data_IF_468660592846
#
_entry.id   IF_468660592846
#
_cell.length_a   1.000
_cell.length_b   1.000
_cell.length_c   1.000
_cell.angle_alpha   90.00
_cell.angle_beta   90.00
_cell.angle_gamma   90.00
#
_symmetry.space_group_name_H-M   'P 1'
#
loop_
_entity.id
_entity.type
_entity.pdbx_description
1 polymer ?
#
# COMPACT_ATOMS: atom_id res chain seq x y z
N UNK A 1 -19.39 1.80 -1.26
CA UNK A 1 -18.16 2.01 -1.84
C UNK A 1 -16.69 1.24 -1.77
N UNK A 2 -16.98 -0.05 -1.43
CA UNK A 2 -16.49 -1.06 -1.77
C UNK A 2 -17.30 -2.55 -2.54
N UNK A 3 -16.20 -2.92 -3.42
CA UNK A 3 -17.06 -4.40 -4.26
C UNK A 3 -16.99 -4.96 -3.25
N UNK A 4 -18.23 -6.39 -3.64
CA UNK A 4 -18.46 -7.20 -2.80
C UNK A 4 -17.55 -8.03 -3.00
N UNK A 5 -16.87 -8.84 -1.72
CA UNK A 5 -18.12 -8.94 -0.66
C UNK A 5 -17.64 -8.15 0.85
N UNK A 6 -16.80 -6.86 0.23
CA UNK A 6 -16.48 -6.24 1.78
C UNK A 6 -17.47 -5.62 2.07
N UNK A 7 -18.32 -5.97 2.84
CA UNK A 7 -20.19 -4.92 3.33
C UNK A 7 -19.67 -4.97 4.89
N UNK A 8 -19.19 -5.61 5.41
CA UNK A 8 -18.44 -4.89 6.94
C UNK A 8 -17.49 -4.39 7.30
N UNK A 9 -17.53 -3.15 8.36
CA UNK A 9 -16.83 -2.52 8.42
C UNK A 9 -16.42 -1.98 10.08
N UNK A 10 -15.17 -2.96 10.66
CA UNK A 10 -14.24 -2.42 12.26
C UNK A 10 -13.67 -1.43 11.87
N UNK A 11 -14.08 -0.84 12.23
CA UNK A 11 -13.74 0.74 12.96
C UNK A 11 -12.56 0.83 14.45
N UNK A 12 -11.48 1.67 13.74
CA UNK A 12 -10.01 1.57 14.70
C UNK A 12 -10.08 3.43 14.70
N UNK A 13 -8.56 3.48 15.51
CA UNK A 13 -8.08 5.16 15.51
C UNK A 13 -6.99 5.38 14.65
N UNK A 14 -6.36 4.14 14.26
CA UNK A 14 -5.21 4.55 13.27
C UNK A 14 -4.87 4.01 12.11
N UNK A 15 -4.46 4.04 10.87
CA UNK A 15 -3.70 2.72 10.51
C UNK A 15 -3.19 1.50 10.99
N UNK A 16 -2.15 1.93 11.86
CA UNK A 16 -1.67 0.60 12.79
C UNK A 16 -2.64 -0.16 13.26
N UNK A 17 -3.64 0.20 14.03
CA UNK A 17 -4.42 -0.51 14.61
C UNK A 17 -5.70 -0.83 13.36
N UNK A 18 -5.88 -0.59 12.19
CA UNK A 18 -6.49 -1.41 11.68
C UNK A 18 -5.69 -2.25 10.70
N UNK A 19 -4.22 -2.35 10.67
CA UNK A 19 -3.63 -3.71 10.07
C UNK A 19 -3.57 -4.45 10.94
N UNK A 20 -3.72 -4.13 12.31
CA UNK A 20 -3.14 -4.95 13.35
C UNK A 20 -4.98 -5.61 13.57
N UNK A 21 -5.92 -5.42 13.34
CA UNK A 21 -7.29 -6.34 13.50
C UNK A 21 -7.54 -6.97 11.88
N UNK A 22 -6.92 -6.30 10.71
CA UNK A 22 -6.68 -7.29 9.39
C UNK A 22 -5.85 -8.37 9.46
N UNK A 23 -4.68 -8.06 10.53
CA UNK A 23 -3.84 -9.57 10.94
C UNK A 23 -4.39 -10.64 11.52
N UNK A 24 -5.13 -10.06 12.51
CA UNK A 24 -5.82 -10.98 13.21
C UNK A 24 -7.14 -11.30 12.85
N UNK A 25 -7.94 -11.19 11.84
CA UNK A 25 -9.21 -11.33 10.75
C UNK A 25 -8.46 -12.69 10.05
N UNK A 26 -6.95 -12.12 9.65
CA UNK A 26 -6.63 -13.18 8.70
C UNK A 26 -6.34 -14.28 9.40
N UNK A 27 -5.97 -14.07 10.80
CA UNK A 27 -5.41 -15.46 11.26
C UNK A 27 -6.38 -16.36 11.70
N UNK A 28 -7.47 -15.60 12.40
CA UNK A 28 -8.96 -16.10 12.37
C UNK A 28 -9.67 -16.81 11.95
N UNK A 29 -9.83 -16.30 10.38
CA UNK A 29 -10.26 -16.66 9.44
C UNK A 29 -9.51 -18.17 8.51
N UNK A 30 -8.61 -18.07 8.81
CA UNK A 30 -7.91 -19.42 7.98
C UNK A 30 -7.02 -20.35 8.99
N UNK A 31 -7.04 -19.91 10.58
CA UNK A 31 -6.54 -20.75 11.62
C UNK A 31 -4.87 -20.78 11.54
N UNK A 32 -4.52 -19.97 10.48
CA UNK A 32 -2.96 -19.77 9.66
C UNK A 32 -2.41 -18.76 11.18
N UNK A 33 -1.14 -18.47 10.62
CA UNK A 33 -0.19 -17.70 11.14
C UNK A 33 0.92 -16.99 10.70
N UNK A 34 1.37 -17.68 9.00
CA UNK A 34 2.10 -16.55 8.50
C UNK A 34 1.20 -15.79 7.36
N UNK A 35 2.16 -14.97 7.39
CA UNK A 35 2.19 -13.57 6.59
C UNK A 35 2.90 -13.03 5.81
N UNK A 36 2.70 -13.25 4.07
CA UNK A 36 3.68 -12.65 3.44
C UNK A 36 3.68 -10.97 3.45
N UNK A 37 4.73 -10.47 3.27
CA UNK A 37 4.71 -9.00 2.65
C UNK A 37 5.60 -8.64 1.91
N UNK A 38 5.78 -7.20 1.42
CA UNK A 38 6.79 -7.13 0.26
C UNK A 38 8.28 -6.26 1.73
N UNK A 39 8.98 -6.59 0.93
CA UNK A 39 10.32 -6.23 1.32
C UNK A 39 11.08 -4.57 2.00
N UNK A 40 10.58 -3.47 1.43
CA UNK A 40 10.63 -2.21 1.55
C UNK A 40 9.17 -1.74 2.42
N UNK A 41 8.15 -2.68 2.81
CA UNK A 41 7.35 -2.03 3.29
C UNK A 41 6.88 -1.59 4.43
N UNK A 42 5.90 -0.56 4.73
CA UNK A 42 5.37 0.02 5.99
C UNK A 42 3.73 0.14 6.26
N UNK A 43 3.62 -0.61 7.48
CA UNK A 43 2.16 -1.03 7.88
C UNK A 43 1.72 -0.25 8.90
N UNK A 44 2.76 0.12 9.88
CA UNK A 44 2.26 0.92 10.66
C UNK A 44 3.80 0.79 11.89
N UNK A 45 3.42 0.98 13.50
CA UNK A 45 4.29 0.73 14.38
C UNK A 45 4.04 -0.02 15.54
N UNK A 46 3.03 -0.79 15.49
CA UNK A 46 2.53 -1.60 16.92
C UNK A 46 3.82 -2.62 16.65
N UNK A 47 3.57 -3.59 17.68
CA UNK A 47 4.70 -5.37 17.87
C UNK A 47 4.29 -5.89 16.72
N UNK A 48 3.19 -6.19 15.94
CA UNK A 48 2.85 -6.88 15.25
C UNK A 48 2.99 -6.05 13.75
N UNK A 49 2.99 -4.90 13.20
CA UNK A 49 3.24 -4.35 12.36
C UNK A 49 4.87 -4.13 11.83
N UNK A 50 5.70 -3.84 13.10
CA UNK A 50 7.17 -3.48 12.81
C UNK A 50 7.87 -4.76 12.47
N UNK A 51 7.13 -5.94 12.94
CA UNK A 51 8.28 -6.69 12.36
C UNK A 51 7.53 -6.88 10.77
N UNK A 52 7.13 -6.19 10.18
CA UNK A 52 7.07 -6.56 8.42
C UNK A 52 8.09 -5.54 8.24
N UNK A 53 8.57 -4.82 8.76
CA UNK A 53 9.63 -3.28 8.48
C UNK A 53 10.85 -3.74 8.57
N UNK A 54 10.81 -3.78 9.66
CA UNK A 54 12.12 -3.87 10.69
C UNK A 54 12.68 -4.95 11.72
N UNK A 55 13.84 -5.00 11.72
CA UNK A 55 14.11 -6.24 12.96
C UNK A 55 14.08 -7.61 12.29
N UNK A 56 15.02 -8.46 13.46
CA UNK A 56 14.88 -9.90 13.09
C UNK A 56 13.77 -10.41 12.69
N UNK A 57 13.87 -11.24 11.80
CA UNK A 57 12.56 -11.85 10.78
C UNK A 57 11.98 -12.68 11.80
N UNK A 58 10.81 -12.57 12.20
CA UNK A 58 10.23 -13.94 12.87
C UNK A 58 9.74 -14.88 11.97
N UNK A 59 9.16 -16.32 12.46
CA UNK A 59 9.17 -17.10 10.97
C UNK A 59 8.26 -17.12 10.54
N UNK A 60 6.66 -16.12 11.09
CA UNK A 60 5.69 -16.66 11.24
C UNK A 60 5.14 -15.16 9.94
N UNK A 61 6.54 -14.16 9.31
CA UNK A 61 6.97 -13.30 8.67
C UNK A 61 7.21 -13.55 7.52
N UNK A 62 7.29 -14.02 6.35
CA UNK A 62 7.97 -13.81 4.77
C UNK A 62 7.95 -12.37 3.75
N UNK A 63 9.27 -11.61 3.89
CA UNK A 63 9.22 -10.80 3.05
C UNK A 63 9.65 -11.54 2.02
N UNK A 64 8.93 -10.91 0.71
CA UNK A 64 9.04 -11.02 -1.00
C UNK A 64 9.45 -9.81 -1.55
N UNK A 65 10.75 -9.71 -2.87
CA UNK A 65 11.10 -8.69 -3.66
C UNK A 65 9.41 -8.37 -3.76
N UNK A 66 9.25 -6.34 -3.81
CA UNK A 66 8.35 -5.81 -4.50
C UNK A 66 8.60 -5.83 -5.80
N UNK A 67 7.36 -6.12 -7.05
CA UNK A 67 6.98 -6.11 -8.05
C UNK A 67 7.84 -4.52 -8.72
N UNK A 68 8.92 -4.90 -9.27
CA UNK A 68 9.01 -3.07 -10.28
C UNK A 68 9.81 -3.58 -11.54
N UNK A 69 9.24 -2.51 -12.31
CA UNK A 69 9.67 -2.63 -13.94
C UNK A 69 11.31 -1.94 -13.71
N UNK A 70 11.14 -0.75 -12.91
CA UNK A 70 12.58 0.60 -13.43
C UNK A 70 13.68 -0.22 -12.62
N UNK A 71 14.05 -1.07 -11.74
CA UNK A 71 14.80 -2.14 -10.80
C UNK A 71 14.70 -3.26 -10.89
N UNK A 72 13.99 -4.44 -11.90
CA UNK A 72 13.57 -5.42 -11.92
C UNK A 72 14.68 -6.94 -11.30
N UNK A 73 13.50 -7.72 -11.01
CA UNK A 73 14.84 -8.82 -10.36
C UNK A 73 15.90 -9.32 -11.74
N UNK A 74 15.78 -9.33 -12.55
CA UNK A 74 16.38 -9.95 -13.82
C UNK A 74 16.09 -8.50 -14.63
N UNK A 75 17.20 -7.93 -15.66
CA UNK A 75 16.91 -6.96 -16.41
C UNK A 75 16.31 -7.90 -18.03
N UNK A 76 15.84 -7.12 -18.55
CA UNK A 76 15.35 -7.73 -19.98
C UNK A 76 14.52 -8.64 -20.20
N UNK A 77 13.76 -8.94 -19.30
CA UNK A 77 12.93 -10.34 -19.30
C UNK A 77 11.57 -9.60 -19.72
N UNK A 78 10.60 -10.14 -20.89
CA UNK A 78 9.43 -9.78 -21.02
C UNK A 78 8.32 -9.22 -20.35
N UNK A 79 7.76 -8.65 -19.94
CA UNK A 79 6.27 -8.29 -18.86
C UNK A 79 6.15 -9.44 -18.23
N UNK A 80 5.55 -10.26 -19.26
CA UNK A 80 4.74 -11.86 -18.40
C UNK A 80 6.01 -12.77 -17.76
N UNK A 81 7.23 -12.38 -18.27
CA UNK A 81 7.90 -13.17 -17.48
C UNK A 81 8.80 -12.57 -16.31
N UNK A 82 8.66 -11.67 -16.30
CA UNK A 82 9.22 -10.64 -15.28
C UNK A 82 7.81 -10.77 -14.00
N UNK A 83 6.43 -10.77 -14.24
CA UNK A 83 5.49 -11.34 -13.57
C UNK A 83 5.82 -12.12 -13.19
N UNK A 84 5.83 -13.54 -13.89
CA UNK A 84 6.13 -14.68 -12.99
C UNK A 84 7.43 -15.10 -12.21
N UNK A 85 8.82 -14.27 -12.27
CA UNK A 85 9.59 -14.22 -11.51
C UNK A 85 9.38 -13.91 -10.39
N UNK A 86 8.21 -12.75 -10.07
CA UNK A 86 7.81 -12.18 -8.67
C UNK A 86 6.60 -12.79 -8.03
N UNK A 87 6.23 -13.47 -9.13
CA UNK A 87 5.04 -15.01 -8.50
C UNK A 87 5.89 -16.24 -7.98
N UNK A 88 6.92 -16.41 -8.63
CA UNK A 88 8.06 -17.89 -7.68
C UNK A 88 8.39 -17.01 -6.45
N UNK A 89 8.41 -15.52 -6.32
CA UNK A 89 8.70 -15.61 -4.79
C UNK A 89 7.68 -15.60 -3.93
N UNK A 90 6.44 -15.21 -4.48
CA UNK A 90 5.59 -15.58 -3.57
C UNK A 90 5.06 -17.08 -3.31
N UNK A 91 5.13 -17.81 -4.01
CA UNK A 91 5.52 -19.73 -4.45
C UNK A 91 6.22 -19.92 -3.92
N UNK A 92 7.61 -19.74 -3.67
CA UNK A 92 8.24 -19.62 -2.56
C UNK A 92 8.36 -19.57 -1.02
N UNK A 93 7.36 -18.63 -0.69
CA UNK A 93 7.58 -17.42 0.67
C UNK A 93 6.36 -19.04 1.20
N UNK A 94 5.38 -18.95 -0.09
CA UNK A 94 4.08 -20.03 0.86
C UNK A 94 4.48 -21.66 1.14
N UNK A 95 5.57 -22.43 0.05
CA UNK A 95 6.88 -23.32 0.38
C UNK A 95 7.17 -23.32 1.86
N UNK A 96 8.45 -22.51 1.60
CA UNK A 96 9.09 -21.93 3.34
C UNK A 96 8.14 -22.04 4.30
N UNK A 97 6.83 -21.75 4.13
CA UNK A 97 5.45 -21.61 5.67
C UNK A 97 5.24 -23.32 5.80
N UNK A 98 4.86 -23.91 4.49
CA UNK A 98 4.64 -25.43 4.56
C UNK A 98 5.71 -25.94 4.98
N UNK A 99 6.90 -25.50 4.74
CA UNK A 99 8.05 -27.16 5.19
C UNK A 99 8.37 -26.79 6.62
N UNK A 100 8.13 -25.36 7.21
CA UNK A 100 8.18 -25.27 8.77
C UNK A 100 7.03 -25.40 9.68
N UNK A 101 6.01 -26.08 8.64
CA UNK A 101 4.49 -26.35 9.51
C UNK A 101 3.67 -24.90 10.14
N UNK A 102 4.10 -23.44 9.47
CA UNK A 102 3.11 -22.49 9.72
C UNK A 102 2.51 -22.53 8.54
N UNK A 103 0.90 -22.51 8.98
CA UNK A 103 -0.02 -22.29 8.14
C UNK A 103 -0.17 -20.81 7.58
N UNK A 104 -0.43 -21.16 6.19
CA UNK A 104 -0.21 -19.60 5.90
C UNK A 104 -1.82 -18.75 6.14
N UNK A 105 -2.01 -17.63 6.90
CA UNK A 105 -2.68 -16.84 7.16
C UNK A 105 -3.47 -15.78 5.98
N UNK A 106 -2.06 -15.30 5.31
CA UNK A 106 -2.51 -14.16 3.98
C UNK A 106 -1.55 -13.52 3.86
N UNK A 107 -1.40 -12.26 2.40
CA UNK A 107 -0.56 -11.75 1.99
C UNK A 107 -1.00 -10.61 2.43
N UNK A 108 -0.17 -9.53 2.79
CA UNK A 108 -0.67 -8.04 3.48
C UNK A 108 0.28 -7.30 2.56
N UNK A 109 -0.08 -6.53 1.53
CA UNK A 109 0.44 -5.43 0.39
C UNK A 109 0.04 -4.45 0.45
N UNK A 110 0.33 -3.29 0.33
CA UNK A 110 0.13 -2.35 0.21
C UNK A 110 -0.56 -2.34 -1.49
N UNK A 111 -1.41 -1.74 -1.53
CA UNK A 111 -1.97 -1.83 -2.89
C UNK A 111 -1.57 -1.13 -4.17
N UNK A 112 -0.43 0.43 -3.73
CA UNK A 112 0.16 0.59 -4.79
C UNK A 112 1.34 1.05 -4.23
N UNK A 113 1.70 0.07 -3.49
CA UNK A 113 3.32 -0.06 -2.94
C UNK A 113 4.28 1.06 -2.66
N UNK A 114 3.02 1.86 -2.10
CA UNK A 114 3.42 3.55 -1.45
C UNK A 114 4.52 3.93 -0.79
N UNK A 115 5.25 2.77 0.11
CA UNK A 115 6.64 3.11 0.71
C UNK A 115 7.97 2.20 -0.25
N UNK A 116 7.68 1.43 -1.15
CA UNK A 116 8.64 0.83 -1.49
C UNK A 116 9.14 1.86 -3.04
N UNK A 117 8.04 2.87 -3.17
CA UNK A 117 8.40 3.77 -3.54
C UNK A 117 7.46 4.41 -5.26
N UNK A 118 6.43 3.53 -4.85
CA UNK A 118 5.06 3.47 -5.86
C UNK A 118 5.80 2.83 -7.20
N UNK A 119 6.56 2.07 -7.24
CA UNK A 119 6.80 1.32 -8.54
C UNK A 119 5.61 0.93 -9.70
N UNK A 120 6.14 1.15 -11.05
CA UNK A 120 5.21 0.77 -11.95
C UNK A 120 5.48 -1.24 -11.98
N UNK A 121 4.59 -1.57 -12.01
CA UNK A 121 4.31 -3.47 -11.65
C UNK A 121 4.22 -3.88 -12.77
N UNK A 122 4.28 -5.28 -12.79
CA UNK A 122 3.93 -5.80 -14.30
C UNK A 122 2.65 -6.15 -13.87
N UNK A 123 1.93 -6.40 -15.39
CA UNK A 123 0.36 -6.35 -14.94
C UNK A 123 -0.47 -7.35 -15.06
N UNK A 124 -1.13 -7.56 -14.42
CA UNK A 124 -1.89 -8.38 -13.40
C UNK A 124 -1.13 -9.15 -12.21
N UNK A 125 0.29 -8.78 -12.25
CA UNK A 125 0.98 -9.32 -11.11
C UNK A 125 -0.23 -9.48 -9.82
N UNK A 126 -0.77 -8.27 -9.06
CA UNK A 126 -1.64 -8.35 -8.18
C UNK A 126 -3.14 -9.68 -8.14
N UNK A 127 -3.11 -9.35 -9.10
CA UNK A 127 -4.87 -10.78 -9.32
C UNK A 127 -4.28 -11.98 -9.04
N UNK A 128 -3.12 -12.16 -9.98
CA UNK A 128 -2.36 -13.81 -10.04
C UNK A 128 -1.50 -14.31 -8.38
N UNK A 129 -0.87 -13.05 -7.70
CA UNK A 129 -0.55 -12.98 -6.48
C UNK A 129 -2.08 -13.60 -5.74
N UNK A 130 -3.03 -12.47 -5.75
CA UNK A 130 -3.75 -12.67 -4.72
C UNK A 130 -4.65 -14.33 -5.03
N UNK A 131 -4.64 -14.63 -6.26
CA UNK A 131 -5.02 -16.31 -6.58
C UNK A 131 -4.41 -17.47 -5.89
N UNK A 132 -2.85 -17.15 -5.97
CA UNK A 132 -1.70 -18.25 -5.30
C UNK A 132 -1.81 -18.53 -3.48
N UNK A 133 -2.43 -17.28 -3.17
CA UNK A 133 -2.36 -17.14 -1.81
C UNK A 133 -3.60 -17.38 -1.36
N UNK A 134 -4.79 -17.45 -1.91
CA UNK A 134 -6.33 -18.17 -1.72
C UNK A 134 -5.94 -19.59 -2.04
N UNK A 135 -5.29 -20.05 -3.10
CA UNK A 135 -5.53 -21.18 -3.15
C UNK A 135 -4.44 -22.61 -2.35
N UNK A 136 -3.77 -20.88 -1.72
CA UNK A 136 -2.61 -21.79 -0.66
C UNK A 136 -3.61 -21.73 0.86
N UNK A 137 -5.28 -21.36 0.55
CA UNK A 137 -5.70 -21.36 1.99
C UNK A 137 -5.80 -20.03 2.57
N UNK A 138 -4.56 -19.02 2.28
CA UNK A 138 -4.64 -17.90 2.33
C UNK A 138 -5.54 -16.88 2.58
N UNK A 139 -5.88 -15.50 2.97
CA UNK A 139 -6.82 -14.29 2.46
C UNK A 139 -5.94 -13.55 1.94
N UNK A 140 -5.71 -12.35 1.50
CA UNK A 140 -5.49 -11.58 1.06
C UNK A 140 -6.14 -9.86 1.91
N UNK A 141 -4.85 -9.31 2.29
CA UNK A 141 -5.04 -7.99 3.21
C UNK A 141 -4.10 -6.87 2.01
N UNK A 142 -5.13 -5.81 1.62
CA UNK A 142 -4.63 -4.49 1.72
C UNK A 142 -4.72 -3.71 1.87
N UNK A 143 -3.64 -2.86 1.98
CA UNK A 143 -2.99 -1.66 3.09
C UNK A 143 -3.83 -0.86 1.89
N UNK A 144 -4.97 0.08 2.20
CA UNK A 144 -5.53 1.09 1.39
C UNK A 144 -5.33 3.12 1.89
N UNK A 145 -4.22 2.63 3.60
CA UNK A 145 -4.29 3.86 4.54
C UNK A 145 -3.52 4.94 3.20
N UNK A 146 -2.63 4.24 2.14
CA UNK A 146 -2.47 5.49 1.48
C UNK A 146 -2.97 5.90 0.17
N UNK A 147 -3.62 4.87 -0.50
CA UNK A 147 -4.38 4.61 -1.48
C UNK A 147 -5.61 4.95 -1.77
N UNK A 148 -6.17 4.92 -0.67
CA UNK A 148 -7.67 4.90 -0.62
C UNK A 148 -8.36 6.43 -0.43
N UNK A 149 -9.58 6.43 -0.61
CA UNK A 149 -10.08 7.85 -0.70
C UNK A 149 -9.31 8.67 -2.09
N UNK A 150 -10.14 7.94 -3.10
CA UNK A 150 -9.39 9.12 -4.45
C UNK A 150 -7.98 9.44 -5.06
N UNK A 151 -7.05 8.95 -3.98
CA UNK A 151 -5.59 9.73 -3.90
C UNK A 151 -4.95 9.43 -5.50
N UNK A 152 -5.27 7.48 -5.73
CA UNK A 152 -4.33 7.32 -6.89
C UNK A 152 -5.29 7.60 -8.13
N UNK A 153 -6.37 8.22 -8.19
CA UNK A 153 -7.51 8.33 -9.48
C UNK A 153 -8.52 7.67 -9.20
N UNK A 154 -9.07 6.58 -8.53
CA UNK A 154 -9.96 6.10 -8.36
C UNK A 154 -10.24 5.86 -6.36
N UNK A 155 -11.16 5.54 -6.75
CA UNK A 155 -12.00 5.37 -5.34
C UNK A 155 -10.84 4.67 -4.08
N UNK A 156 -10.30 3.25 -4.61
CA UNK A 156 -9.26 2.53 -4.02
C UNK A 156 -8.26 2.14 -5.14
N UNK A 157 -7.15 1.62 -4.42
CA UNK A 157 -6.05 1.83 -4.76
C UNK A 157 -6.23 0.32 -5.76
N UNK A 158 -6.79 -0.62 -4.89
CA UNK A 158 -7.10 -2.39 -5.68
C UNK A 158 -7.89 -2.19 -6.94
N UNK A 159 -8.68 -1.09 -7.10
CA UNK A 159 -9.20 -1.51 -8.33
C UNK A 159 -8.42 -0.85 -9.63
N UNK A 160 -7.56 0.12 -9.36
CA UNK A 160 -6.43 -0.08 -10.25
C UNK A 160 -5.90 -1.46 -10.70
N UNK A 161 -5.61 -2.49 -9.92
CA UNK A 161 -4.84 -3.75 -9.83
C UNK A 161 -5.58 -4.74 -10.45
N UNK A 162 -7.25 -4.57 -10.62
CA UNK A 162 -8.23 -5.66 -10.81
C UNK A 162 -8.13 -6.43 -9.62
N UNK A 163 -7.93 -6.08 -8.41
CA UNK A 163 -7.57 -7.33 -7.09
C UNK A 163 -8.30 -6.70 -5.89
N UNK A 164 -9.89 -7.56 -5.97
CA UNK A 164 -10.25 -7.04 -4.77
C UNK A 164 -9.60 -8.20 -3.78
N UNK A 165 -9.56 -7.49 -2.28
CA UNK A 165 -8.94 -7.84 -1.43
C UNK A 165 -10.50 -8.67 -0.71
N UNK A 166 -9.96 -9.91 0.28
CA UNK A 166 -10.53 -10.35 1.29
C UNK A 166 -11.02 -9.44 2.46
N UNK A 167 -9.65 -8.59 2.75
CA UNK A 167 -9.66 -7.60 4.28
C UNK A 167 -9.68 -6.29 3.40
N UNK A 168 -9.62 -5.33 3.74
CA UNK A 168 -8.89 -3.59 3.37
C UNK A 168 -8.61 -3.20 4.36
N UNK A 169 -7.33 -2.35 4.62
CA UNK A 169 -7.63 -1.61 5.75
C UNK A 169 -7.26 -0.17 5.30
N UNK A 170 -7.54 0.34 6.11
CA UNK A 170 -8.02 2.15 5.87
C UNK A 170 -7.53 2.97 7.15
N UNK A 171 -7.34 4.04 6.52
CA UNK A 171 -6.51 5.58 7.69
C UNK A 171 -6.79 6.30 7.30
N UNK A 172 -6.04 7.26 7.66
CA UNK A 172 -5.18 8.45 7.12
C UNK A 172 -6.43 9.53 6.42
N UNK A 173 -6.91 9.64 5.62
CA UNK A 173 -7.63 10.49 4.41
C UNK A 173 -9.13 10.02 4.92
N UNK A 174 -9.18 9.22 5.97
CA UNK A 174 -10.65 8.70 5.92
C UNK A 174 -11.14 9.55 7.38
N UNK A 175 -10.54 10.09 8.43
CA UNK A 175 -10.99 11.37 8.95
C UNK A 175 -10.03 12.23 8.85
N UNK A 176 -9.34 12.63 7.65
CA UNK A 176 -8.08 14.01 7.15
C UNK A 176 -8.11 14.72 8.64
N UNK A 177 -7.38 13.92 9.18
CA UNK A 177 -6.49 14.45 10.70
C UNK A 177 -7.24 14.15 11.79
N UNK A 178 -8.74 13.82 11.66
CA UNK A 178 -9.16 12.88 13.10
C UNK A 178 -8.72 11.57 13.08
N UNK A 179 -8.66 10.92 14.30
CA UNK A 179 -7.98 9.89 14.35
C UNK A 179 -9.50 8.97 13.87
N UNK A 180 -9.16 8.30 12.81
CA UNK A 180 -10.43 7.14 12.51
C UNK A 180 -9.33 6.85 11.54
N UNK A 181 -9.73 5.36 11.40
CA UNK A 181 -9.17 4.05 10.73
C UNK A 181 -10.85 3.09 10.49
N UNK A 182 -10.35 2.09 9.49
CA UNK A 182 -11.19 0.97 9.35
C UNK A 182 -10.35 -0.43 8.51
N UNK A 183 -11.61 -1.25 8.94
CA UNK A 183 -11.05 -2.60 8.10
C UNK A 183 -12.41 -3.14 7.94
N UNK A 184 -12.60 -3.03 6.09
CA UNK A 184 -13.40 -3.59 5.73
C UNK A 184 -13.65 -4.91 5.29
N UNK A 185 -14.48 -5.87 5.12
CA UNK A 185 -14.28 -6.94 5.09
C UNK A 185 -15.84 -7.85 4.79
N UNK A 186 -15.64 -9.10 4.24
CA UNK A 186 -16.71 -10.33 4.60
C UNK A 186 -17.69 -10.55 5.54
N UNK A 187 -19.25 -10.66 5.23
CA UNK A 187 -19.73 -10.93 6.59
C UNK A 187 -19.20 -11.86 7.06
N UNK A 188 -18.75 -13.27 6.42
CA UNK A 188 -18.06 -14.75 7.22
C UNK A 188 -16.93 -14.39 7.60
N UNK A 189 -15.94 -13.45 7.14
CA UNK A 189 -14.74 -13.06 8.10
C UNK A 189 -15.22 -11.98 9.41
N UNK A 190 -15.81 -11.19 8.88
CA UNK A 190 -16.32 -10.55 10.29
C UNK A 190 -17.50 -11.19 11.64
N UNK A 191 -17.91 -12.61 10.92
CA UNK A 191 -18.43 -13.44 11.44
C UNK A 191 -17.35 -13.90 12.52
N UNK A 192 -16.44 -14.91 11.98
CA UNK A 192 -15.26 -15.32 13.06
C UNK A 192 -15.04 -14.83 13.39
N UNK A 193 -14.28 -13.31 13.21
CA UNK A 193 -13.29 -12.19 13.81
C UNK A 193 -14.31 -12.08 15.03
N UNK A 194 -15.56 -11.64 15.61
CA UNK A 194 -16.53 -11.47 16.38
C UNK A 194 -16.61 -12.94 17.41
N UNK A 195 -17.16 -14.26 16.85
CA UNK A 195 -16.96 -15.38 17.68
C UNK A 195 -15.90 -15.49 18.32
N UNK A 196 -14.66 -15.37 17.60
CA UNK A 196 -13.31 -16.22 18.24
C UNK A 196 -12.16 -14.92 19.12
N UNK A 197 -13.02 -13.49 19.01
CA UNK A 197 -11.85 -12.58 19.40
C UNK A 197 -12.86 -11.84 20.24
N UNK A 198 -12.00 -11.28 21.53
CA UNK A 198 -12.62 -10.34 22.14
C UNK A 198 -11.77 -8.89 21.54
N UNK A 199 -12.56 -8.14 20.46
CA UNK A 199 -11.94 -6.60 20.18
C UNK A 199 -12.93 -5.67 20.69
N UNK A 200 -12.47 -4.76 21.49
CA UNK A 200 -13.35 -3.20 22.41
C UNK A 200 -11.83 -2.27 21.77
N UNK A 201 -12.90 -0.88 21.52
CA UNK A 201 -11.84 0.24 21.36
C UNK A 201 -13.37 1.49 22.42
N UNK A 202 -12.75 1.72 23.34
CA UNK A 202 -13.65 3.04 23.90
C UNK A 202 -13.94 4.03 22.96
N UNK A 203 -12.61 4.69 21.72
CA UNK A 203 -13.06 5.50 21.10
C UNK A 203 -13.49 5.13 19.62
N UNK A 204 -13.61 4.08 19.36
CA UNK A 204 -13.97 3.88 18.05
C UNK A 204 -15.65 3.82 18.12
N UNK A 205 -15.80 3.89 16.59
CA UNK A 205 -17.48 3.63 16.18
C UNK A 205 -18.02 4.40 17.31
N UNK A 206 -17.51 5.95 17.77
CA UNK A 206 -18.62 6.86 18.37
C UNK A 206 -19.54 8.43 17.52
N UNK A 207 -20.46 8.60 17.91
CA UNK A 207 -20.87 9.57 16.95
C UNK A 207 -20.12 10.59 16.34
N UNK A 208 -19.01 11.19 17.04
CA UNK A 208 -18.12 11.99 16.49
C UNK A 208 -17.48 11.70 15.52
N UNK A 209 -16.32 10.05 15.30
CA UNK A 209 -15.86 9.66 13.80
C UNK A 209 -16.96 9.69 12.90
N UNK A 210 -17.88 8.92 13.26
CA UNK A 210 -18.56 8.73 12.32
C UNK A 210 -19.01 10.27 11.41
N UNK A 211 -19.43 11.20 12.34
CA UNK A 211 -19.80 12.40 11.46
C UNK A 211 -18.31 13.04 10.82
N UNK A 212 -17.70 13.05 11.39
CA UNK A 212 -16.04 13.37 10.70
C UNK A 212 -15.78 12.22 9.26
N UNK A 213 -16.49 10.94 9.45
CA UNK A 213 -15.53 10.25 8.38
C UNK A 213 -17.25 10.60 6.94
N UNK A 214 -18.36 10.74 7.79
CA UNK A 214 -19.80 10.82 6.49
C UNK A 214 -19.22 12.39 5.79
N UNK A 215 -19.03 13.62 6.54
CA UNK A 215 -18.06 14.62 5.81
C UNK A 215 -17.01 14.75 5.15
N UNK A 216 -15.88 13.71 5.47
CA UNK A 216 -14.83 13.50 4.21
C UNK A 216 -15.76 12.97 2.95
N UNK A 217 -16.43 11.82 3.51
CA UNK A 217 -17.18 11.33 2.03
C UNK A 217 -17.52 12.77 1.41
N UNK A 218 -18.92 13.36 1.84
CA UNK A 218 -19.12 14.73 1.41
C UNK A 218 -18.46 15.56 0.37
N UNK A 219 -17.36 16.05 1.57
CA UNK A 219 -16.59 17.15 0.31
C UNK A 219 -16.30 15.97 -0.95
N UNK A 220 -16.03 15.11 -0.61
CA UNK A 220 -15.38 13.83 -1.85
C UNK A 220 -15.81 14.11 -3.28
N UNK A 221 -17.21 13.82 -2.90
CA UNK A 221 -18.86 13.60 -3.68
C UNK A 221 -18.78 15.76 -4.32
N UNK A 222 -19.09 16.00 -3.02
CA UNK A 222 -19.82 17.29 -3.47
C UNK A 222 -18.94 17.98 -4.45
N UNK A 223 -17.48 18.66 -4.08
CA UNK A 223 -16.25 19.26 -4.79
C UNK A 223 -15.82 18.17 -5.74
N UNK A 224 -16.63 16.70 -6.21
CA UNK A 224 -15.69 15.97 -7.27
C UNK A 224 -14.35 15.85 -7.49
N UNK A 225 -13.82 15.32 -6.18
CA UNK A 225 -12.57 15.58 -5.61
C UNK A 225 -11.66 14.53 -6.70
N UNK A 226 -12.17 13.29 -7.08
CA UNK A 226 -11.97 12.08 -7.52
C UNK A 226 -11.56 12.91 -9.00
N UNK A 227 -12.53 13.42 -9.88
CA UNK A 227 -12.01 14.14 -10.95
C UNK A 227 -10.89 15.57 -11.35
N UNK A 228 -10.56 16.34 -9.79
CA UNK A 228 -9.78 16.88 -9.61
C UNK A 228 -8.57 16.00 -9.66
N UNK A 229 -8.67 15.30 -8.63
CA UNK A 229 -7.44 14.02 -8.67
C UNK A 229 -6.97 13.74 -9.93
N UNK A 230 -7.65 13.28 -10.82
CA UNK A 230 -7.08 12.61 -12.21
C UNK A 230 -6.89 13.93 -13.31
N UNK A 231 -7.16 15.23 -13.02
CA UNK A 231 -6.72 15.98 -14.40
C UNK A 231 -5.78 17.07 -13.62
N UNK A 232 -5.94 17.01 -12.19
CA UNK A 232 -4.55 17.50 -11.82
C UNK A 232 -3.13 16.81 -11.51
N UNK A 233 -3.96 15.84 -11.09
CA UNK A 233 -2.83 14.68 -11.13
C UNK A 233 -1.99 14.15 -12.41
N UNK A 234 -2.53 14.24 -13.05
CA UNK A 234 -2.05 13.88 -14.81
C UNK A 234 -1.46 15.06 -15.28
N UNK A 235 -1.56 16.61 -14.90
CA UNK A 235 -0.87 17.61 -15.42
C UNK A 235 0.20 18.52 -14.61
N UNK A 236 0.34 17.27 -13.16
CA UNK A 236 1.19 17.48 -12.22
C UNK A 236 2.23 16.11 -12.73
N UNK A 237 2.12 15.42 -13.20
CA UNK A 237 3.18 13.83 -13.49
C UNK A 237 3.52 14.79 -14.85
N UNK A 238 3.11 14.85 -15.90
CA UNK A 238 3.41 15.54 -17.10
C UNK A 238 4.52 16.63 -16.87
N UNK A 239 4.40 17.72 -15.84
CA UNK A 239 4.84 18.76 -15.62
C UNK A 239 5.99 18.33 -14.98
N UNK A 240 6.14 17.05 -14.52
CA UNK A 240 7.43 16.57 -13.51
C UNK A 240 8.32 15.97 -14.64
N UNK A 241 7.80 14.95 -15.53
CA UNK A 241 7.93 14.54 -16.49
C UNK A 241 8.74 15.50 -17.53
N UNK A 242 8.75 16.23 -17.55
CA UNK A 242 9.22 17.55 -18.89
C UNK A 242 10.84 17.97 -18.28
N UNK A 243 10.30 18.00 -17.11
CA UNK A 243 11.59 18.56 -15.85
C UNK A 243 12.88 17.55 -15.77
N UNK A 244 12.44 16.22 -15.66
CA UNK A 244 12.68 15.40 -15.71
C UNK A 244 13.86 14.86 -16.77
N UNK A 245 13.51 15.55 -17.79
CA UNK A 245 14.60 15.01 -18.90
C UNK A 245 15.64 15.98 -19.00
N UNK A 246 15.65 17.18 -18.03
CA UNK A 246 16.67 18.47 -18.18
C UNK A 246 17.46 17.94 -17.27
N UNK A 247 17.35 16.30 -16.30
CA UNK A 247 18.15 15.72 -14.91
C UNK A 247 18.71 15.38 -15.43
N UNK A 248 20.03 14.72 -15.47
CA UNK A 248 20.58 13.43 -15.90
C UNK A 248 20.71 12.38 -14.36
N UNK A 249 20.05 13.47 -13.00
CA UNK A 249 19.89 12.59 -12.05
C UNK A 249 18.22 11.99 -11.72
N UNK A 250 17.44 12.22 -12.61
CA UNK A 250 16.49 12.08 -12.43
C UNK A 250 16.10 10.43 -13.15
N UNK A 251 15.81 8.88 -12.71
CA UNK A 251 16.17 7.72 -13.54
C UNK A 251 14.71 7.71 -14.17
N UNK A 252 13.77 7.68 -13.12
CA UNK A 252 12.19 8.04 -13.51
C UNK A 252 11.24 8.70 -12.55
N UNK A 253 9.89 8.49 -13.57
CA UNK A 253 8.92 9.68 -13.13
C UNK A 253 7.64 9.11 -13.05
N UNK A 254 7.20 8.28 -12.07
CA UNK A 254 5.79 7.52 -12.05
C UNK A 254 4.88 8.31 -11.32
N UNK A 255 4.03 7.44 -10.84
CA UNK A 255 2.58 8.13 -10.44
C UNK A 255 1.35 7.59 -10.58
N UNK A 256 0.23 7.79 -9.85
CA UNK A 256 -1.01 7.52 -9.71
C UNK A 256 -1.83 8.27 -8.75
N UNK A 257 -2.90 9.35 -10.05
CA UNK A 257 -3.43 10.93 -9.50
C UNK A 257 -2.43 11.32 -8.63
N UNK A 258 -2.85 12.08 -7.45
CA UNK A 258 -2.46 13.00 -6.60
C UNK A 258 -1.47 12.21 -6.06
N UNK A 259 -0.52 11.63 -6.82
CA UNK A 259 0.76 10.62 -6.19
C UNK A 259 1.75 10.56 -6.74
N UNK A 260 2.67 11.60 -6.62
CA UNK A 260 3.72 11.60 -7.90
C UNK A 260 5.07 10.85 -6.91
N UNK A 261 6.10 10.22 -7.93
CA UNK A 261 7.11 9.41 -7.19
C UNK A 261 8.07 9.85 -8.48
N UNK A 262 9.66 10.25 -7.57
CA UNK A 262 10.78 10.66 -8.57
C UNK A 262 11.99 9.98 -8.23
N UNK A 263 12.51 9.28 -8.78
CA UNK A 263 13.18 8.00 -8.84
C UNK A 263 14.71 8.97 -8.74
N UNK A 264 15.72 9.27 -7.63
CA UNK A 264 16.94 9.90 -7.74
C UNK A 264 17.98 8.17 -7.82
N UNK A 265 18.77 9.22 -9.16
CA UNK A 265 19.83 8.00 -9.52
C UNK A 265 21.19 8.83 -9.65
N UNK A 266 22.45 7.80 -9.51
CA UNK A 266 23.54 8.58 -9.55
C UNK A 266 24.05 9.54 -11.39
N UNK A 267 23.43 9.52 -11.89
CA UNK A 267 23.24 9.48 -13.31
C UNK A 267 22.47 9.21 -14.45
N UNK A 268 22.93 9.86 -15.64
CA UNK A 268 21.80 9.68 -17.12
C UNK A 268 22.46 8.68 -17.52
N UNK A 269 21.18 7.45 -17.14
CA UNK A 269 21.00 5.87 -17.54
C UNK A 269 21.44 5.01 -16.89
N UNK A 270 22.08 5.72 -15.59
CA UNK A 270 22.25 4.89 -14.75
C UNK A 270 20.81 4.49 -13.30
N UNK A 271 20.74 2.94 -13.14
CA UNK A 271 19.73 2.67 -12.49
C UNK A 271 20.30 2.70 -10.64
N UNK A 272 21.30 2.81 -10.63
CA UNK A 272 21.94 3.09 -9.30
C UNK A 272 21.38 4.24 -8.03
N UNK A 273 20.81 3.82 -7.16
CA UNK A 273 20.05 4.96 -6.43
C UNK A 273 20.54 5.28 -5.80
N UNK A 274 20.03 6.78 -5.80
CA UNK A 274 20.82 8.47 -5.02
C UNK A 274 20.58 8.83 -3.65
N UNK A 275 20.54 7.85 -2.24
CA UNK A 275 19.87 8.67 -1.45
C UNK A 275 20.11 10.08 -1.06
N UNK A 276 21.56 10.35 -0.97
CA UNK A 276 22.39 11.31 -0.57
C UNK A 276 21.29 12.66 -1.37
N UNK A 277 21.17 12.53 -2.67
CA UNK A 277 20.64 14.10 -3.54
C UNK A 277 19.46 13.86 -2.92
N UNK A 278 18.52 12.67 -2.80
CA UNK A 278 17.22 12.78 -2.44
C UNK A 278 16.92 13.34 -1.39
N UNK A 279 17.89 12.91 -0.02
CA UNK A 279 17.41 13.59 1.46
C UNK A 279 18.31 15.40 0.64
N UNK A 280 19.07 15.44 0.44
CA UNK A 280 19.69 16.79 0.10
C UNK A 280 18.26 17.61 -0.58
N UNK A 281 17.02 16.83 -1.39
CA UNK A 281 16.19 17.55 -1.81
C UNK A 281 15.21 17.58 -1.12
N UNK A 282 15.19 17.24 -0.40
CA UNK A 282 13.99 17.04 0.85
C UNK A 282 14.38 18.34 1.49
N UNK A 283 15.29 18.30 2.31
CA UNK A 283 16.17 19.43 2.73
C UNK A 283 15.74 21.06 1.98
N UNK A 284 16.01 20.51 0.88
CA UNK A 284 16.06 22.10 0.06
C UNK A 284 14.72 22.94 -0.01
N UNK A 285 13.36 21.92 -0.66
CA UNK A 285 12.37 21.93 -0.83
C UNK A 285 11.86 22.35 0.28
N UNK A 286 11.74 21.57 1.76
CA UNK A 286 12.22 22.35 3.30
C UNK A 286 11.79 23.98 2.90
N UNK A 287 13.26 24.04 2.72
CA UNK A 287 13.47 25.71 3.38
C UNK A 287 12.56 26.56 2.41
N UNK A 288 12.59 25.93 1.12
CA UNK A 288 11.85 26.29 0.21
C UNK A 288 10.05 26.63 0.78
N UNK A 289 9.91 26.07 1.88
CA UNK A 289 8.01 25.84 2.60
C UNK A 289 7.47 24.79 2.13
N UNK A 290 8.00 23.94 1.06
CA UNK A 290 7.55 22.72 0.64
C UNK A 290 7.85 21.33 1.22
N UNK A 291 6.81 20.57 2.16
CA UNK A 291 7.06 19.58 2.71
C UNK A 291 6.86 18.59 1.57
N UNK A 292 8.08 17.83 1.42
CA UNK A 292 7.77 16.24 0.80
C UNK A 292 8.92 15.26 1.74
N UNK A 293 8.61 14.06 1.21
CA UNK A 293 9.35 13.06 1.89
C UNK A 293 9.99 12.33 0.58
N UNK A 294 10.73 10.99 1.14
CA UNK A 294 11.52 10.22 0.21
C UNK A 294 10.79 9.00 1.05
N UNK A 295 11.01 8.21 0.15
CA UNK A 295 10.34 6.26 -0.14
C UNK A 295 11.30 5.73 -0.87
N UNK A 296 10.96 4.61 -0.84
CA UNK A 296 11.93 3.15 -1.50
C UNK A 296 12.46 2.79 -0.56
N UNK A 297 13.34 1.19 -1.33
CA UNK A 297 14.53 0.37 -0.25
C UNK A 297 15.60 1.06 -0.02
N UNK A 298 15.99 1.62 -1.16
CA UNK A 298 17.21 2.75 -1.12
C UNK A 298 17.11 4.28 -0.65
N UNK A 299 15.65 4.33 -0.09
CA UNK A 299 15.20 5.69 0.69
C UNK A 299 15.78 7.33 -0.74
N UNK A 300 16.06 6.78 -2.47
CA UNK A 300 16.12 7.44 -2.74
C UNK A 300 14.64 8.05 -3.92
N UNK A 301 13.96 7.86 -3.75
CA UNK A 301 12.36 8.21 -4.20
C UNK A 301 11.85 8.97 -3.67
N UNK A 302 11.93 10.26 -4.47
CA UNK A 302 10.90 11.73 -3.76
C UNK A 302 9.21 11.48 -3.94
N UNK A 303 8.57 11.28 -3.17
CA UNK A 303 7.20 11.30 -2.90
C UNK A 303 6.54 12.78 -2.05
N UNK A 304 5.77 12.95 -3.74
CA UNK A 304 4.64 13.85 -3.59
C UNK A 304 3.51 13.70 -3.46
N UNK A 305 2.66 14.54 -2.45
CA UNK A 305 1.31 13.93 -2.26
C UNK A 305 0.84 15.42 -1.96
N UNK A 306 0.03 16.30 -2.36
CA UNK A 306 -0.75 17.69 -2.53
C UNK A 306 -1.84 17.21 -2.03
N UNK A 307 -2.98 17.82 -1.12
CA UNK A 307 -4.15 17.60 -0.89
C UNK A 307 -4.80 17.26 -1.99
N UNK A 308 -6.33 16.59 -1.92
CA UNK A 308 -6.76 16.15 -3.25
C UNK A 308 -7.20 17.18 -3.57
N UNK A 309 -7.63 18.43 -2.79
CA UNK A 309 -8.22 19.55 -3.47
C UNK A 309 -7.45 20.96 -3.77
N UNK A 310 -6.12 20.20 -4.42
CA UNK A 310 -4.66 20.84 -4.98
C UNK A 310 -4.93 21.60 -6.36
#
# INVERSE_FOLDING_TARGET
>A
LHADPLSVLQMGCSGTEAIEIAIKMARLATGGKGIICSNATYHGNSHETIRMTIGPFEPDFKRVPFPEKFRPLEEDLPENELCDLYLEEIKRAISEFSENNIPLAGMLFCSIFANEGLPDIPSGFMKKAATLVREAGGVVILDEVQAGFCRTGSWWGYEINNCVPDIVAMGKPMGSGYPLSGVGTSPEIAKIFHEKSYYFNTTASTPLQAAVGSAVLDVIEEEDLLGNVNSVGDYLKDKVKGFAKEYDMVGDVRGLGLFVAIECVEGQGSKKPNNKLAVEFVEKMKQKGFLISNAGQFRNVLKILPPLVF
#
